data_IF_881855175229
#
_entry.id   IF_881855175229
#
_cell.length_a   1.000
_cell.length_b   1.000
_cell.length_c   1.000
_cell.angle_alpha   90.00
_cell.angle_beta   90.00
_cell.angle_gamma   90.00
#
_symmetry.space_group_name_H-M   'P 1'
#
loop_
_entity.id
_entity.type
_entity.pdbx_description
1 polymer ?
#
# COMPACT_ATOMS: atom_id res chain seq x y z
N UNK A 1 1.54 -4.24 16.27
CA UNK A 1 2.04 -3.13 16.26
C UNK A 1 1.87 -2.44 17.19
N UNK A 2 2.68 -1.00 17.08
CA UNK A 2 2.87 -0.33 18.45
C UNK A 2 1.50 0.62 18.30
N UNK A 3 1.38 0.70 19.41
CA UNK A 3 -0.27 1.97 19.40
C UNK A 3 -0.18 3.23 18.83
N UNK A 4 1.46 3.92 18.82
CA UNK A 4 1.96 5.09 18.29
C UNK A 4 0.78 4.94 16.60
N UNK A 5 1.37 3.76 16.07
CA UNK A 5 0.64 3.73 14.40
C UNK A 5 -0.41 2.97 13.86
N UNK A 6 -1.19 2.52 15.23
CA UNK A 6 -2.09 2.03 15.10
C UNK A 6 -3.18 3.04 15.26
N UNK A 7 -4.07 3.06 14.29
CA UNK A 7 -5.27 3.89 13.92
C UNK A 7 -6.88 2.96 14.77
N UNK A 8 -7.93 3.86 15.20
CA UNK A 8 -8.52 2.91 16.33
C UNK A 8 -9.45 1.78 15.39
N UNK A 9 -10.10 2.25 14.45
CA UNK A 9 -10.97 1.55 13.54
C UNK A 9 -9.92 -0.10 13.36
N UNK A 10 -8.84 -0.07 12.87
CA UNK A 10 -8.18 -1.35 12.43
C UNK A 10 -7.40 -2.04 13.48
N UNK A 11 -7.26 -1.44 14.77
CA UNK A 11 -6.75 -1.49 16.05
C UNK A 11 -8.08 -2.85 16.64
N UNK A 12 -9.28 -1.87 15.95
CA UNK A 12 -10.36 -2.68 17.32
C UNK A 12 -10.59 -4.11 16.30
N UNK A 13 -10.22 -4.41 15.40
CA UNK A 13 -9.91 -5.51 14.20
C UNK A 13 -9.44 -6.67 14.56
N UNK A 14 -8.46 -6.13 15.54
CA UNK A 14 -7.40 -7.31 15.91
C UNK A 14 -7.41 -7.33 17.43
N UNK A 15 -8.22 -7.04 18.15
CA UNK A 15 -8.39 -7.60 19.68
C UNK A 15 -8.90 -9.23 20.06
N UNK A 16 -8.86 -9.40 21.16
CA UNK A 16 -8.96 -10.64 21.40
C UNK A 16 -10.72 -10.76 21.60
N UNK A 17 -11.43 -9.45 21.81
CA UNK A 17 -12.78 -9.52 21.76
C UNK A 17 -13.09 -9.67 20.57
N UNK A 18 -12.78 -9.18 19.48
CA UNK A 18 -13.45 -9.48 18.31
C UNK A 18 -12.74 -10.93 17.42
N UNK A 19 -11.74 -11.07 18.16
CA UNK A 19 -10.94 -12.54 17.52
C UNK A 19 -12.35 -13.84 18.64
N UNK A 20 -12.79 -13.30 19.43
CA UNK A 20 -13.55 -14.42 19.83
C UNK A 20 -14.84 -14.26 19.60
N UNK A 21 -15.77 -13.08 19.53
CA UNK A 21 -16.62 -13.08 18.71
C UNK A 21 -16.95 -13.12 17.34
N UNK A 22 -15.67 -13.56 16.30
CA UNK A 22 -15.40 -14.40 15.29
C UNK A 22 -15.50 -15.65 15.54
N UNK A 23 -14.95 -16.30 16.52
CA UNK A 23 -15.15 -17.61 17.09
C UNK A 23 -16.55 -18.35 16.77
N UNK A 24 -17.04 -17.24 17.96
CA UNK A 24 -18.54 -17.48 18.24
C UNK A 24 -19.25 -17.54 17.01
N UNK A 25 -19.51 -16.71 16.77
CA UNK A 25 -20.41 -16.33 15.64
C UNK A 25 -20.18 -17.61 13.95
N UNK A 26 -18.72 -18.29 14.22
CA UNK A 26 -18.90 -19.48 13.34
C UNK A 26 -19.20 -20.46 13.77
N UNK A 27 -19.31 -20.54 14.96
CA UNK A 27 -19.76 -22.04 15.98
C UNK A 27 -21.22 -21.79 16.03
N UNK A 28 -21.82 -20.87 15.77
CA UNK A 28 -23.30 -20.34 15.96
C UNK A 28 -23.95 -21.20 14.47
N UNK A 29 -23.34 -20.36 13.35
CA UNK A 29 -23.64 -20.68 12.21
C UNK A 29 -23.16 -22.52 11.83
N UNK A 30 -22.17 -23.44 12.70
CA UNK A 30 -22.01 -24.19 12.26
C UNK A 30 -23.13 -25.07 12.82
N UNK A 31 -23.80 -24.97 13.92
CA UNK A 31 -25.01 -25.41 14.67
C UNK A 31 -25.94 -24.84 13.89
N UNK A 32 -26.33 -23.34 13.32
CA UNK A 32 -27.48 -23.77 12.26
C UNK A 32 -27.42 -24.36 11.10
N UNK A 33 -26.47 -24.24 10.54
CA UNK A 33 -26.23 -25.52 9.11
C UNK A 33 -26.45 -26.67 9.17
N UNK A 34 -26.45 -27.09 10.66
CA UNK A 34 -26.76 -28.32 11.34
C UNK A 34 -28.41 -28.47 12.06
N UNK A 35 -28.83 -28.01 11.78
CA UNK A 35 -30.23 -27.86 12.63
C UNK A 35 -30.85 -27.27 11.00
N UNK A 36 -30.50 -26.85 9.65
CA UNK A 36 -30.94 -26.92 8.34
C UNK A 36 -30.75 -28.14 7.92
N UNK A 37 -29.78 -29.15 8.32
CA UNK A 37 -29.69 -30.47 7.94
C UNK A 37 -30.17 -31.41 8.53
N UNK A 38 -31.28 -31.03 10.05
CA UNK A 38 -32.16 -31.59 10.49
C UNK A 38 -31.28 -32.51 11.88
N UNK A 39 -29.87 -32.32 11.57
CA UNK A 39 -28.75 -32.70 12.81
C UNK A 39 -29.18 -32.57 14.43
N UNK A 40 -29.36 -31.31 14.35
CA UNK A 40 -29.40 -30.52 15.46
C UNK A 40 -30.77 -29.93 15.67
N UNK A 41 -31.25 -30.32 16.62
CA UNK A 41 -33.14 -29.73 16.86
C UNK A 41 -32.78 -28.02 17.14
N UNK A 42 -33.80 -27.66 16.30
CA UNK A 42 -33.56 -25.79 15.62
C UNK A 42 -34.20 -25.23 16.87
N UNK A 43 -34.41 -26.17 18.00
CA UNK A 43 -34.60 -25.19 19.64
C UNK A 43 -33.28 -25.06 19.94
N UNK A 44 -32.68 -26.33 19.87
CA UNK A 44 -30.94 -26.05 20.94
C UNK A 44 -30.32 -25.11 19.90
N UNK A 45 -30.67 -24.51 18.91
CA UNK A 45 -29.78 -23.41 18.18
C UNK A 45 -30.24 -22.33 18.25
N UNK A 46 -31.68 -21.84 18.85
CA UNK A 46 -32.25 -20.55 18.95
C UNK A 46 -32.03 -20.23 20.26
N UNK A 47 -31.95 -21.71 21.78
CA UNK A 47 -30.99 -21.17 22.46
C UNK A 47 -28.88 -20.81 22.24
N UNK A 48 -28.76 -21.22 21.67
CA UNK A 48 -27.32 -21.00 21.24
C UNK A 48 -27.19 -19.64 20.71
N UNK A 49 -28.14 -18.87 19.66
CA UNK A 49 -27.81 -17.41 19.30
C UNK A 49 -28.35 -16.86 20.47
N UNK A 50 -29.29 -17.40 21.41
CA UNK A 50 -29.77 -16.01 22.19
C UNK A 50 -28.52 -16.29 23.34
N UNK A 51 -28.09 -17.12 23.87
CA UNK A 51 -27.40 -17.58 25.11
C UNK A 51 -26.02 -17.47 24.91
N UNK A 52 -25.35 -18.03 24.19
CA UNK A 52 -23.71 -18.29 23.97
C UNK A 52 -23.23 -16.88 23.91
N UNK A 53 -21.74 -17.20 24.95
CA UNK A 53 -21.43 -15.72 25.29
C UNK A 53 -20.10 -16.19 25.76
N UNK A 54 -19.08 -15.29 26.26
CA UNK A 54 -18.06 -15.41 26.59
C UNK A 54 -17.03 -14.73 27.35
N UNK A 55 -16.10 -14.69 28.75
CA UNK A 55 -15.55 -13.63 28.98
C UNK A 55 -14.31 -13.92 28.30
N UNK A 56 -13.15 -12.77 28.06
CA UNK A 56 -11.64 -13.46 27.39
C UNK A 56 -10.98 -13.60 28.71
N UNK A 57 -11.06 -13.23 29.88
CA UNK A 57 -10.09 -13.52 30.87
C UNK A 57 -10.71 -14.67 31.73
N UNK A 58 -11.42 -15.45 31.64
CA UNK A 58 -12.02 -16.44 31.85
C UNK A 58 -11.39 -17.49 30.52
N UNK A 59 -11.36 -17.09 29.36
CA UNK A 59 -11.06 -18.41 28.74
C UNK A 59 -9.53 -18.08 28.45
N UNK A 60 -8.23 -17.14 29.04
CA UNK A 60 -6.95 -17.56 29.56
C UNK A 60 -7.26 -18.20 30.88
N UNK A 61 -7.74 -17.80 32.09
CA UNK A 61 -7.63 -19.07 32.84
C UNK A 61 -7.76 -20.15 32.53
N UNK A 62 -8.67 -20.49 32.04
CA UNK A 62 -9.13 -22.16 31.44
C UNK A 62 -7.85 -22.63 30.42
N UNK A 63 -7.08 -21.69 29.47
CA UNK A 63 -6.05 -21.91 28.52
C UNK A 63 -4.64 -22.15 29.36
N UNK A 64 -4.48 -21.59 30.77
CA UNK A 64 -3.60 -22.23 31.68
C UNK A 64 -3.70 -23.50 31.92
N UNK A 65 -4.72 -24.22 32.14
CA UNK A 65 -4.85 -25.55 32.10
C UNK A 65 -4.50 -25.99 30.79
N UNK A 66 -5.61 -26.14 30.10
CA UNK A 66 -5.27 -26.78 28.81
C UNK A 66 -4.70 -26.52 28.03
N UNK A 67 -3.51 -25.84 27.98
CA UNK A 67 -2.52 -25.60 26.83
C UNK A 67 -3.10 -25.38 25.41
N UNK A 68 -4.44 -25.39 25.06
CA UNK A 68 -5.38 -25.15 23.66
C UNK A 68 -6.09 -24.12 23.95
N UNK A 69 -5.91 -22.73 22.50
CA UNK A 69 -7.09 -21.78 23.17
C UNK A 69 -8.60 -21.77 22.41
N UNK A 70 -8.98 -23.30 21.56
CA UNK A 70 -10.32 -23.31 21.15
C UNK A 70 -11.01 -24.26 22.17
N UNK A 71 -10.08 -24.84 22.76
CA UNK A 71 -10.66 -26.00 23.81
C UNK A 71 -10.89 -24.69 25.02
N UNK A 72 -10.08 -24.11 25.21
CA UNK A 72 -10.02 -23.13 26.40
C UNK A 72 -11.68 -22.03 26.03
N UNK A 73 -11.74 -21.98 25.06
CA UNK A 73 -12.50 -21.03 24.26
C UNK A 73 -14.09 -21.83 24.35
N UNK A 74 -14.22 -22.69 23.97
CA UNK A 74 -15.41 -23.84 23.77
C UNK A 74 -15.82 -24.01 25.24
N UNK A 75 -14.98 -24.14 25.96
CA UNK A 75 -15.19 -24.75 27.65
C UNK A 75 -15.75 -23.25 28.37
N UNK A 76 -15.27 -22.09 27.94
CA UNK A 76 -15.86 -20.57 28.22
C UNK A 76 -17.27 -20.39 28.17
N UNK A 77 -17.53 -20.61 26.58
CA UNK A 77 -18.96 -20.67 26.07
C UNK A 77 -19.81 -21.50 27.01
N UNK A 78 -19.27 -22.98 26.88
CA UNK A 78 -19.86 -23.69 27.78
C UNK A 78 -20.84 -23.55 29.15
N UNK A 79 -19.89 -22.66 29.79
CA UNK A 79 -20.45 -22.22 31.02
C UNK A 79 -21.15 -21.11 30.91
N UNK A 80 -21.60 -20.30 30.04
CA UNK A 80 -22.91 -19.75 29.69
C UNK A 80 -23.98 -20.20 29.20
N UNK A 81 -24.53 -21.51 28.87
CA UNK A 81 -25.24 -22.56 28.13
C UNK A 81 -25.72 -23.41 29.09
N UNK A 82 -27.10 -24.04 28.59
CA UNK A 82 -27.80 -24.85 29.18
C UNK A 82 -27.09 -26.47 28.62
N UNK A 83 -28.09 -27.06 28.41
CA UNK A 83 -28.23 -28.29 27.62
C UNK A 83 -27.45 -28.60 26.42
N UNK A 84 -27.86 -27.47 25.39
CA UNK A 84 -27.86 -26.92 24.21
C UNK A 84 -26.37 -26.72 23.53
N UNK A 85 -25.34 -26.68 25.02
CA UNK A 85 -24.42 -26.66 25.23
C UNK A 85 -23.17 -28.07 24.64
N UNK A 86 -24.11 -29.13 24.58
CA UNK A 86 -23.38 -30.54 24.03
C UNK A 86 -23.43 -30.36 22.18
N UNK A 87 -23.95 -28.98 21.49
CA UNK A 87 -23.72 -29.10 20.17
C UNK A 87 -22.24 -28.19 19.48
N UNK A 88 -21.48 -27.03 20.86
CA UNK A 88 -20.61 -26.18 20.29
C UNK A 88 -19.44 -26.94 19.92
N UNK A 89 -18.78 -26.91 18.73
CA UNK A 89 -17.86 -27.19 18.34
C UNK A 89 -18.24 -29.09 17.39
N UNK A 90 -19.72 -28.98 17.51
CA UNK A 90 -20.29 -30.55 16.91
C UNK A 90 -19.39 -30.37 15.59
N UNK A 91 -18.44 -31.82 15.28
CA UNK A 91 -18.19 -32.47 14.03
C UNK A 91 -16.99 -31.55 13.39
N UNK A 92 -16.71 -30.25 14.39
CA UNK A 92 -15.68 -29.68 13.98
C UNK A 92 -14.30 -29.61 14.04
N UNK A 93 -13.38 -29.43 13.56
CA UNK A 93 -11.81 -29.18 14.44
C UNK A 93 -11.49 -27.94 14.90
N UNK A 94 -10.09 -27.97 15.47
CA UNK A 94 -9.78 -27.03 15.75
C UNK A 94 -9.71 -25.33 14.61
N UNK A 95 -9.11 -25.90 13.73
CA UNK A 95 -8.59 -25.18 12.53
C UNK A 95 -9.67 -24.77 11.97
N UNK A 96 -11.08 -25.41 11.98
CA UNK A 96 -12.40 -24.80 11.08
C UNK A 96 -12.91 -23.60 11.51
N UNK A 97 -12.62 -23.36 12.92
CA UNK A 97 -13.10 -22.45 13.69
C UNK A 97 -11.92 -21.19 13.22
N UNK A 98 -10.71 -21.41 13.85
CA UNK A 98 -9.51 -21.01 13.54
C UNK A 98 -9.56 -20.14 12.23
N UNK A 99 -9.30 -20.31 11.31
CA UNK A 99 -9.22 -20.10 10.04
C UNK A 99 -10.50 -19.71 8.87
N UNK A 100 -11.35 -19.80 9.45
CA UNK A 100 -12.64 -19.65 8.82
C UNK A 100 -12.88 -17.95 10.00
N UNK A 101 -12.49 -17.87 10.78
CA UNK A 101 -12.91 -16.55 11.86
C UNK A 101 -11.59 -15.86 11.41
N UNK A 102 -10.19 -16.10 11.38
CA UNK A 102 -9.29 -15.46 10.82
C UNK A 102 -9.03 -14.62 9.15
N UNK A 103 -9.65 -15.13 8.29
CA UNK A 103 -10.60 -14.87 7.13
C UNK A 103 -11.04 -13.53 7.40
N UNK A 104 -12.24 -13.93 8.01
CA UNK A 104 -13.57 -13.39 8.53
C UNK A 104 -13.17 -11.58 8.93
N UNK A 105 -12.21 -12.11 9.97
CA UNK A 105 -11.06 -10.89 10.56
C UNK A 105 -10.00 -10.38 9.41
N UNK A 106 -9.52 -10.90 8.55
CA UNK A 106 -8.88 -10.74 7.65
C UNK A 106 -10.22 -9.40 6.54
N UNK A 107 -11.41 -10.24 6.34
CA UNK A 107 -12.29 -9.44 5.21
C UNK A 107 -12.77 -7.93 5.80
N UNK A 108 -12.87 -7.98 7.20
CA UNK A 108 -13.19 -6.70 8.01
C UNK A 108 -12.01 -5.65 7.76
N UNK A 109 -10.18 -6.20 7.70
CA UNK A 109 -9.56 -5.32 7.69
C UNK A 109 -9.30 -5.02 6.11
N UNK A 110 -9.57 -5.66 5.01
CA UNK A 110 -9.69 -5.80 3.48
C UNK A 110 -10.82 -4.21 3.54
N UNK A 111 -11.78 -4.05 4.35
CA UNK A 111 -12.64 -3.44 3.58
C UNK A 111 -12.53 -2.18 4.44
N UNK A 112 -11.12 -2.01 4.97
CA UNK A 112 -10.91 -0.51 5.75
C UNK A 112 -10.30 -0.07 4.50
N UNK A 113 -8.90 -0.99 4.09
CA UNK A 113 -7.65 -1.27 2.77
C UNK A 113 -7.88 -0.30 1.94
N UNK A 114 -8.93 -1.07 1.60
CA UNK A 114 -9.83 -0.56 0.02
C UNK A 114 -10.06 0.54 0.15
N UNK A 115 -10.84 0.97 1.09
CA UNK A 115 -11.72 2.62 1.50
C UNK A 115 -10.10 3.06 1.07
N UNK A 116 -9.28 3.50 1.73
CA UNK A 116 -7.81 4.01 2.32
C UNK A 116 -7.49 3.82 0.80
N UNK A 117 -7.06 2.83 0.22
CA UNK A 117 -6.43 3.10 -0.99
C UNK A 117 -7.34 3.62 -2.50
N UNK A 118 -8.41 3.81 -2.08
CA UNK A 118 -9.47 4.41 -3.02
C UNK A 118 -9.62 6.01 -2.39
N UNK A 119 -9.38 6.32 -1.40
CA UNK A 119 -9.33 7.58 -0.81
C UNK A 119 -7.68 8.41 -0.97
N UNK A 120 -7.07 7.42 -1.53
CA UNK A 120 -5.30 7.83 -1.75
C UNK A 120 -5.24 8.24 -3.12
N UNK A 121 -5.92 6.94 -3.90
CA UNK A 121 -6.11 6.99 -5.42
C UNK A 121 -7.02 8.47 -5.50
N UNK A 122 -7.94 8.96 -5.08
CA UNK A 122 -8.94 10.14 -5.09
C UNK A 122 -7.57 11.51 -5.09
N UNK A 123 -6.94 11.38 -3.65
CA UNK A 123 -6.05 12.52 -3.32
C UNK A 123 -4.80 12.94 -4.06
N UNK A 124 -4.37 12.16 -4.87
CA UNK A 124 -3.37 11.60 -5.76
C UNK A 124 -4.23 12.20 -7.36
N UNK A 125 -5.04 12.15 -7.37
CA UNK A 125 -5.71 12.42 -8.83
C UNK A 125 -5.99 13.95 -8.80
N UNK A 126 -6.37 14.68 -7.62
CA UNK A 126 -6.94 15.56 -7.23
C UNK A 126 -5.46 16.85 -7.38
N UNK A 127 -4.81 16.43 -6.62
CA UNK A 127 -3.45 17.01 -6.72
C UNK A 127 -2.61 16.93 -7.78
N UNK A 128 -2.81 15.65 -8.63
CA UNK A 128 -2.62 15.75 -9.95
C UNK A 128 -2.94 16.82 -11.10
N UNK A 129 -3.93 17.35 -10.63
CA UNK A 129 -4.99 17.81 -11.57
C UNK A 129 -4.46 19.17 -11.25
N UNK A 130 -4.25 19.30 -10.06
CA UNK A 130 -4.14 20.96 -9.54
C UNK A 130 -2.32 21.36 -9.87
N UNK A 131 -1.44 20.41 -9.76
CA UNK A 131 -0.29 20.71 -11.25
C UNK A 131 -0.39 20.60 -12.12
N UNK A 132 -1.18 20.12 -13.07
CA UNK A 132 -0.84 19.90 -14.51
C UNK A 132 -0.29 20.36 -15.21
N UNK A 133 -0.48 21.87 -15.28
CA UNK A 133 0.99 22.73 -15.92
C UNK A 133 2.21 23.40 -14.75
N UNK A 134 2.21 22.49 -13.58
CA UNK A 134 3.17 23.10 -12.55
C UNK A 134 4.43 22.89 -13.24
N UNK A 135 5.34 23.56 -13.81
CA UNK A 135 6.61 23.11 -14.47
C UNK A 135 7.79 22.82 -13.57
N UNK A 136 8.48 21.69 -13.84
CA UNK A 136 9.77 21.54 -12.70
C UNK A 136 10.86 20.65 -13.54
N UNK A 137 11.98 20.50 -13.13
CA UNK A 137 13.28 20.00 -13.31
C UNK A 137 12.73 18.18 -13.55
N UNK A 138 12.65 17.64 -14.48
CA UNK A 138 13.25 16.19 -14.91
C UNK A 138 14.12 15.90 -14.31
N UNK A 139 14.65 14.94 -13.22
CA UNK A 139 15.92 14.19 -13.22
C UNK A 139 15.89 12.91 -13.10
N UNK A 140 17.58 12.75 -13.63
CA UNK A 140 17.79 11.29 -13.66
C UNK A 140 19.08 11.14 -13.09
N UNK A 141 19.34 10.10 -12.81
CA UNK A 141 20.58 10.09 -11.79
C UNK A 141 20.75 11.00 -10.63
N UNK A 142 19.71 11.86 -10.44
CA UNK A 142 20.00 13.39 -9.22
C UNK A 142 20.30 14.37 -10.12
N UNK A 143 20.56 14.61 -11.54
CA UNK A 143 20.95 15.31 -12.28
C UNK A 143 20.17 15.85 -13.08
N UNK A 144 19.54 17.33 -13.43
CA UNK A 144 19.24 18.06 -14.68
C UNK A 144 18.69 17.30 -15.86
N UNK A 145 17.84 16.72 -16.05
CA UNK A 145 17.32 16.24 -17.56
C UNK A 145 16.67 17.56 -18.21
N UNK A 146 15.59 16.84 -18.75
CA UNK A 146 14.54 18.03 -19.38
C UNK A 146 13.30 18.64 -18.43
N UNK A 147 12.66 19.45 -19.06
CA UNK A 147 11.61 19.49 -17.86
C UNK A 147 10.61 18.99 -17.88
N UNK A 148 9.51 18.81 -16.92
CA UNK A 148 8.46 18.00 -16.89
C UNK A 148 7.16 18.85 -16.19
N UNK A 149 6.22 18.29 -15.75
CA UNK A 149 5.18 19.15 -14.45
C UNK A 149 5.17 18.23 -13.49
N UNK A 150 4.86 18.86 -12.32
CA UNK A 150 4.70 17.96 -10.84
C UNK A 150 3.36 17.23 -10.99
N UNK A 151 2.76 17.80 -11.98
CA UNK A 151 1.20 17.14 -12.80
C UNK A 151 1.51 15.96 -12.80
N UNK A 152 2.33 15.48 -13.77
CA UNK A 152 2.71 14.46 -14.31
C UNK A 152 3.60 13.47 -13.41
N UNK A 153 4.10 13.89 -12.26
CA UNK A 153 4.68 13.62 -11.27
C UNK A 153 3.91 12.70 -10.30
N UNK A 154 2.59 13.37 -9.83
CA UNK A 154 1.43 12.97 -9.30
C UNK A 154 0.74 12.14 -9.86
N UNK A 155 0.91 12.17 -11.39
CA UNK A 155 -0.32 11.41 -12.62
C UNK A 155 0.18 10.10 -12.41
N UNK A 156 2.16 9.67 -12.68
CA UNK A 156 2.32 8.75 -12.44
C UNK A 156 2.52 7.70 -11.15
N UNK A 157 2.27 8.56 -9.64
CA UNK A 157 1.80 8.06 -8.47
C UNK A 157 0.45 7.11 -8.79
N UNK A 158 -0.38 8.46 -9.29
CA UNK A 158 -2.21 7.70 -9.39
C UNK A 158 -1.92 6.69 -9.97
N UNK A 159 -1.63 6.22 -11.33
CA UNK A 159 -1.80 5.43 -12.35
C UNK A 159 -1.03 3.86 -11.26
N UNK A 160 -0.14 4.27 -10.37
CA UNK A 160 0.97 3.20 -9.61
C UNK A 160 -0.10 2.62 -8.50
N UNK A 161 -0.98 3.65 -7.76
CA UNK A 161 -1.92 3.12 -6.44
C UNK A 161 -3.01 2.44 -7.43
N UNK A 162 -3.54 2.77 -8.69
CA UNK A 162 -5.06 2.13 -9.68
C UNK A 162 -4.45 0.88 -9.35
N UNK A 163 -2.91 0.42 -10.14
CA UNK A 163 -2.58 -0.90 -10.25
C UNK A 163 -2.53 -1.42 -8.84
N UNK A 164 -2.14 -0.87 -7.81
CA UNK A 164 -1.59 -1.76 -6.78
C UNK A 164 -2.89 -1.59 -5.76
N UNK A 165 -4.24 -0.95 -6.23
CA UNK A 165 -5.88 -1.29 -5.80
C UNK A 165 -6.32 -2.56 -6.63
N UNK A 166 -5.82 -2.98 -7.57
CA UNK A 166 -6.47 -3.82 -8.78
C UNK A 166 -6.18 -4.94 -8.01
N UNK A 167 -4.50 -4.93 -7.27
CA UNK A 167 -3.64 -6.17 -6.99
C UNK A 167 -4.14 -6.26 -5.68
N UNK A 168 -4.47 -5.31 -4.37
CA UNK A 168 -5.22 -5.79 -3.86
C UNK A 168 -6.29 -6.16 -3.77
N UNK A 169 -6.90 -6.04 -4.22
CA UNK A 169 -8.58 -6.21 -4.52
C UNK A 169 -8.50 -8.19 -4.64
N UNK A 170 -7.99 -8.49 -5.66
CA UNK A 170 -7.08 -9.73 -6.35
C UNK A 170 -6.70 -10.57 -5.06
N UNK A 171 -5.88 -9.80 -4.10
CA UNK A 171 -5.29 -10.19 -2.94
C UNK A 171 -6.45 -10.46 -1.74
N UNK A 172 -6.99 -9.85 -1.40
CA UNK A 172 -7.96 -9.78 -0.66
C UNK A 172 -9.37 -11.11 -0.87
N UNK A 173 -9.39 -10.92 -2.56
CA UNK A 173 -10.71 -12.12 -2.77
C UNK A 173 -9.71 -13.51 -2.46
N UNK A 174 -8.37 -13.65 -2.82
CA UNK A 174 -7.95 -14.56 -2.50
C UNK A 174 -7.62 -15.40 -0.79
N UNK A 175 -7.76 -14.66 0.03
CA UNK A 175 -7.25 -14.86 1.71
C UNK A 175 -8.95 -14.87 1.80
N UNK A 176 -9.57 -14.28 1.08
CA UNK A 176 -11.39 -14.09 2.10
C UNK A 176 -12.19 -15.73 1.53
N UNK A 177 -11.33 -16.83 1.88
CA UNK A 177 -11.72 -18.02 2.13
C UNK A 177 -12.09 -18.81 3.09
N UNK A 178 -13.17 -19.29 3.63
CA UNK A 178 -13.41 -20.22 5.06
C UNK A 178 -12.91 -21.88 4.89
N UNK A 179 -12.50 -22.71 5.73
CA UNK A 179 -12.48 -24.03 5.44
C UNK A 179 -13.28 -24.23 7.07
N UNK A 180 -14.48 -25.73 6.51
CA UNK A 180 -15.17 -26.46 7.50
C UNK A 180 -14.90 -27.84 7.20
N UNK A 181 -13.88 -28.37 6.87
CA UNK A 181 -13.81 -29.31 5.93
C UNK A 181 -12.94 -30.86 7.12
N UNK A 182 -13.08 -30.55 8.78
CA UNK A 182 -12.80 -31.49 9.92
C UNK A 182 -11.28 -31.46 9.94
N UNK A 183 -10.98 -32.87 10.59
CA UNK A 183 -9.58 -32.78 11.02
C UNK A 183 -8.35 -32.86 9.97
N UNK A 184 -8.90 -33.37 8.90
CA UNK A 184 -7.80 -33.79 7.62
C UNK A 184 -7.88 -33.05 6.12
N UNK A 185 -9.22 -32.50 5.92
CA UNK A 185 -10.17 -31.20 4.95
C UNK A 185 -10.80 -32.65 3.93
N UNK A 186 -11.52 -34.01 4.43
CA UNK A 186 -12.40 -34.76 4.12
C UNK A 186 -13.42 -34.39 3.70
N UNK A 187 -14.10 -33.79 5.12
CA UNK A 187 -15.79 -34.09 5.45
C UNK A 187 -15.86 -35.27 5.99
N UNK A 188 -15.20 -36.06 6.64
CA UNK A 188 -15.13 -37.18 7.34
C UNK A 188 -16.47 -37.42 8.42
N UNK A 189 -16.44 -36.33 9.24
CA UNK A 189 -17.12 -36.06 10.12
C UNK A 189 -18.03 -34.99 10.16
N UNK A 190 -18.29 -34.11 9.17
CA UNK A 190 -18.91 -32.96 8.70
C UNK A 190 -19.35 -32.66 7.38
N UNK A 191 -21.02 -32.59 7.07
CA UNK A 191 -21.42 -32.19 5.96
C UNK A 191 -20.62 -30.83 5.39
N UNK A 192 -20.40 -31.01 4.13
CA UNK A 192 -20.18 -29.71 3.24
C UNK A 192 -20.88 -28.94 3.11
N UNK A 193 -22.72 -28.92 3.49
CA UNK A 193 -23.30 -27.91 3.42
C UNK A 193 -23.06 -27.42 4.53
N UNK A 194 -22.21 -27.66 5.40
CA UNK A 194 -21.76 -26.36 6.58
C UNK A 194 -20.79 -25.49 6.46
N UNK A 195 -19.99 -26.00 5.56
CA UNK A 195 -18.87 -25.05 4.95
C UNK A 195 -19.38 -24.37 4.41
N UNK A 196 -20.33 -24.54 3.43
CA UNK A 196 -21.02 -23.47 2.34
C UNK A 196 -22.13 -22.90 3.07
N UNK A 197 -22.94 -22.80 4.63
CA UNK A 197 -23.67 -21.94 4.99
C UNK A 197 -23.00 -20.76 5.86
N UNK A 198 -21.50 -21.67 6.40
CA UNK A 198 -21.08 -21.04 7.13
C UNK A 198 -20.04 -19.80 6.65
N UNK A 199 -19.28 -20.20 5.43
CA UNK A 199 -18.61 -19.28 4.64
C UNK A 199 -19.53 -18.25 3.78
N UNK A 200 -20.89 -18.78 3.38
CA UNK A 200 -21.85 -17.62 2.29
C UNK A 200 -22.69 -16.92 4.14
N UNK A 201 -22.82 -17.03 4.60
CA UNK A 201 -23.22 -16.13 5.59
C UNK A 201 -21.73 -15.25 6.56
N UNK A 202 -20.91 -15.28 6.02
CA UNK A 202 -19.74 -14.35 6.59
C UNK A 202 -19.20 -13.62 5.04
N UNK A 203 -19.86 -13.62 4.09
CA UNK A 203 -19.45 -13.33 2.62
C UNK A 203 -17.60 -13.89 2.33
N UNK A 204 -17.70 -15.25 2.78
CA UNK A 204 -16.65 -15.74 2.28
C UNK A 204 -16.38 -16.75 0.98
N UNK A 205 -15.72 -17.36 0.56
CA UNK A 205 -15.60 -18.35 -0.32
C UNK A 205 -15.34 -20.08 0.32
N UNK A 206 -15.97 -21.07 -0.12
CA UNK A 206 -15.35 -22.34 0.88
C UNK A 206 -14.33 -22.53 -0.07
N UNK A 207 -13.25 -23.20 0.48
CA UNK A 207 -11.78 -23.37 0.00
C UNK A 207 -12.48 -24.84 -0.70
N UNK A 208 -11.95 -24.58 -2.28
CA UNK A 208 -12.56 -25.85 -3.03
C UNK A 208 -12.06 -27.40 -2.63
N UNK A 209 -10.84 -27.13 -2.27
CA UNK A 209 -9.96 -28.39 -0.96
C UNK A 209 -9.12 -27.67 0.07
N UNK A 210 -9.27 -28.34 1.25
CA UNK A 210 -8.62 -28.10 2.18
C UNK A 210 -7.74 -29.40 2.90
N UNK A 211 -6.79 -28.88 3.55
CA UNK A 211 -6.22 -29.75 4.42
C UNK A 211 -6.98 -29.65 6.13
N UNK A 212 -6.12 -29.75 7.17
CA UNK A 212 -6.47 -29.41 8.47
C UNK A 212 -6.19 -27.63 8.27
N UNK A 213 -5.68 -27.41 7.43
CA UNK A 213 -5.87 -25.71 7.28
C UNK A 213 -6.44 -25.38 6.08
N UNK A 214 -6.19 -24.14 5.91
CA UNK A 214 -6.01 -23.47 4.41
C UNK A 214 -4.98 -23.24 4.03
N UNK A 215 -4.99 -23.04 2.67
CA UNK A 215 -3.61 -22.74 2.30
C UNK A 215 -2.59 -21.61 2.60
N UNK A 216 -1.59 -21.91 2.86
CA UNK A 216 -0.31 -20.35 3.38
C UNK A 216 0.03 -19.72 2.16
N UNK A 217 0.21 -20.27 0.91
CA UNK A 217 0.08 -19.46 -0.39
C UNK A 217 -1.00 -18.08 -0.60
N UNK A 218 -1.77 -18.25 -0.46
CA UNK A 218 -2.99 -17.13 -0.69
C UNK A 218 -2.61 -16.07 0.30
N UNK A 219 -2.04 -16.54 1.85
CA UNK A 219 -0.98 -15.30 2.94
C UNK A 219 -0.49 -15.05 2.53
N UNK A 220 1.06 -15.63 2.15
CA UNK A 220 1.77 -15.29 1.12
C UNK A 220 1.63 -14.15 0.37
N UNK A 221 0.93 -14.31 -0.78
CA UNK A 221 0.59 -13.71 -1.80
C UNK A 221 -0.19 -12.33 -1.59
N UNK A 222 -0.68 -12.14 -0.29
CA UNK A 222 -1.65 -11.58 0.55
C UNK A 222 -0.68 -10.62 1.09
N UNK A 223 0.60 -11.22 1.66
CA UNK A 223 1.52 -9.97 2.42
C UNK A 223 2.38 -9.41 1.33
N UNK A 224 2.41 -10.34 0.64
CA UNK A 224 3.83 -9.79 -0.91
C UNK A 224 2.83 -8.77 -1.22
N UNK A 225 1.16 -8.32 -1.42
CA UNK A 225 0.82 -7.13 -2.26
C UNK A 225 0.82 -6.16 -0.89
N UNK A 226 0.62 -6.36 0.44
CA UNK A 226 0.90 -5.33 1.24
C UNK A 226 2.25 -4.71 0.92
N UNK A 227 2.92 -5.58 1.03
CA UNK A 227 4.94 -5.09 1.20
C UNK A 227 4.63 -3.89 0.06
N UNK A 228 4.10 -4.37 -1.22
CA UNK A 228 4.39 -3.72 -2.41
C UNK A 228 3.80 -2.60 -2.52
N UNK A 229 2.54 -1.78 -1.95
CA UNK A 229 1.78 -0.96 -1.66
C UNK A 229 2.59 -0.30 -0.58
N UNK A 230 3.32 -0.88 0.30
CA UNK A 230 4.29 -0.27 1.29
C UNK A 230 5.51 0.75 0.46
N UNK A 231 5.60 0.09 -0.42
CA UNK A 231 6.87 0.32 -1.10
C UNK A 231 6.81 1.36 -2.16
N UNK A 232 5.84 0.97 -2.54
CA UNK A 232 5.13 2.37 -3.39
C UNK A 232 5.24 3.78 -2.44
N UNK A 233 4.30 3.53 -1.63
CA UNK A 233 4.69 4.42 -0.33
C UNK A 233 6.48 4.92 0.04
N UNK A 234 6.81 4.22 0.13
CA UNK A 234 8.04 4.53 0.55
C UNK A 234 9.09 5.29 -0.84
N UNK A 235 8.60 5.07 -2.13
CA UNK A 235 9.05 5.22 -3.50
C UNK A 235 8.26 6.91 -2.82
N UNK A 236 7.12 7.25 -3.36
CA UNK A 236 6.58 8.67 -3.20
C UNK A 236 7.35 9.39 -1.91
N UNK A 237 7.17 8.96 -1.18
CA UNK A 237 8.03 9.66 0.24
C UNK A 237 9.21 9.95 0.31
N UNK A 238 10.60 9.27 -0.17
CA UNK A 238 11.29 9.25 -0.85
C UNK A 238 11.61 11.07 -1.90
N UNK A 239 10.67 10.19 -3.13
CA UNK A 239 10.64 11.92 -3.69
C UNK A 239 10.73 13.03 -3.06
N UNK A 240 9.32 13.00 -1.90
CA UNK A 240 9.10 14.41 -0.87
C UNK A 240 10.41 15.04 -0.44
N UNK A 241 10.93 13.56 0.02
CA UNK A 241 12.06 13.86 0.72
C UNK A 241 13.48 14.83 -0.11
N UNK A 242 13.27 14.05 -1.29
CA UNK A 242 14.10 14.47 -2.29
C UNK A 242 14.14 16.26 -2.55
N UNK A 243 12.58 16.54 -2.95
CA UNK A 243 11.87 17.66 -3.47
C UNK A 243 12.17 18.77 -1.99
N UNK A 244 12.10 18.41 -0.78
CA UNK A 244 12.25 19.23 0.29
C UNK A 244 13.59 19.51 0.50
N UNK A 245 14.92 18.88 0.00
CA UNK A 245 16.24 18.97 0.25
C UNK A 245 16.43 20.57 0.84
N UNK A 246 17.15 21.45 1.14
CA UNK A 246 17.40 22.35 1.27
C UNK A 246 17.57 23.41 -0.24
N UNK A 247 18.62 22.78 -0.87
CA UNK A 247 19.09 23.12 -2.72
C UNK A 247 17.94 23.03 -3.29
N UNK A 248 16.62 22.71 -2.98
CA UNK A 248 16.10 22.35 -4.27
C UNK A 248 15.00 23.06 -3.62
N UNK A 249 14.21 23.01 -2.52
CA UNK A 249 12.91 23.43 -1.75
C UNK A 249 11.49 23.78 -3.06
N UNK A 250 11.08 22.34 -3.67
CA UNK A 250 10.40 22.54 -4.91
C UNK A 250 8.67 22.06 -4.02
N UNK A 251 8.95 21.23 -2.77
CA UNK A 251 8.11 21.09 -2.00
C UNK A 251 8.49 21.06 -0.48
N UNK A 252 7.38 21.17 0.49
CA UNK A 252 7.47 20.86 2.10
C UNK A 252 6.02 20.63 2.87
N UNK A 253 6.75 19.30 3.18
CA UNK A 253 5.64 18.67 4.43
C UNK A 253 4.56 19.26 4.89
N UNK A 254 3.71 20.07 5.03
CA UNK A 254 3.02 20.85 5.77
C UNK A 254 3.05 21.23 7.28
N UNK A 255 3.72 22.18 7.73
CA UNK A 255 4.35 23.04 8.94
C UNK A 255 3.42 23.59 9.83
N UNK A 256 2.35 23.19 10.87
CA UNK A 256 1.50 23.60 11.28
C UNK A 256 1.94 25.07 12.41
N UNK A 257 1.08 25.30 13.00
CA UNK A 257 1.34 26.94 13.50
C UNK A 257 1.33 26.02 14.94
N UNK A 258 2.43 26.10 16.03
CA UNK A 258 3.09 25.83 16.95
C UNK A 258 3.58 24.60 16.84
N UNK A 259 4.05 23.83 15.66
CA UNK A 259 5.04 22.80 15.32
C UNK A 259 6.34 23.01 15.98
N UNK A 260 7.32 22.11 16.65
CA UNK A 260 9.11 22.87 16.33
C UNK A 260 9.56 21.50 15.62
N UNK A 261 10.38 21.70 14.81
CA UNK A 261 10.81 21.13 13.74
C UNK A 261 12.25 20.74 13.70
N UNK A 262 13.16 21.44 15.50
CA UNK A 262 14.10 20.72 16.16
C UNK A 262 14.42 21.11 17.28
N UNK A 263 14.50 21.00 18.50
CA UNK A 263 14.70 21.28 19.80
C UNK A 263 15.66 22.64 19.62
N UNK A 264 16.48 22.61 18.78
CA UNK A 264 17.86 23.48 18.72
C UNK A 264 17.70 24.83 17.62
N UNK A 265 17.07 24.30 16.82
CA UNK A 265 17.48 25.17 15.48
C UNK A 265 15.80 25.41 14.81
N UNK A 266 15.25 26.80 15.06
CA UNK A 266 13.95 27.28 15.17
C UNK A 266 14.03 27.39 12.99
N UNK A 267 14.71 27.35 12.21
CA UNK A 267 13.95 27.11 10.93
C UNK A 267 14.13 25.82 10.49
N UNK A 268 14.47 25.03 10.97
CA UNK A 268 14.17 23.33 10.37
C UNK A 268 13.10 22.98 10.18
N UNK A 269 12.82 22.68 9.03
CA UNK A 269 11.57 21.99 8.05
C UNK A 269 11.95 20.93 7.95
N UNK A 270 11.24 19.72 8.44
CA UNK A 270 11.90 18.33 7.99
C UNK A 270 10.58 17.23 7.21
N UNK A 271 11.09 16.70 6.61
CA UNK A 271 10.05 15.67 5.73
C UNK A 271 10.20 14.51 6.71
N UNK A 272 9.85 14.39 7.97
CA UNK A 272 9.69 13.82 9.30
C UNK A 272 8.47 12.53 9.07
N UNK A 273 6.98 12.70 8.48
CA UNK A 273 5.85 12.40 8.12
C UNK A 273 6.70 11.08 7.12
N UNK A 274 7.51 11.60 5.76
CA UNK A 274 8.39 11.03 4.77
C UNK A 274 9.01 9.43 5.09
N UNK A 275 10.06 10.33 6.14
CA UNK A 275 10.80 9.10 6.42
C UNK A 275 10.20 8.14 7.65
N UNK A 276 8.92 8.59 8.41
CA UNK A 276 8.51 7.40 8.70
C UNK A 276 7.97 6.94 8.18
N UNK A 277 7.14 7.11 7.00
CA UNK A 277 6.68 6.11 5.45
C UNK A 277 7.72 4.92 5.38
N UNK A 278 8.97 5.85 4.87
CA UNK A 278 10.23 4.72 4.53
C UNK A 278 10.64 4.01 5.39
N UNK A 279 10.46 4.15 7.14
CA UNK A 279 10.71 3.08 8.13
C UNK A 279 9.47 2.11 8.51
N UNK A 280 8.52 2.51 8.27
CA UNK A 280 7.50 1.31 8.22
C UNK A 280 7.15 0.21 6.80
N UNK A 281 7.50 0.85 5.89
CA UNK A 281 7.81 0.18 4.53
C UNK A 281 8.80 -1.08 4.81
N UNK A 282 9.73 -0.78 5.34
CA UNK A 282 11.01 -1.43 5.92
C UNK A 282 10.98 -2.81 6.75
N UNK A 283 9.97 -2.35 7.52
CA UNK A 283 9.13 -3.38 8.60
C UNK A 283 8.07 -4.55 7.42
N UNK A 284 7.32 -3.90 6.94
CA UNK A 284 6.42 -5.01 6.46
C UNK A 284 6.31 -5.76 5.30
N UNK A 285 7.69 -4.86 4.71
CA UNK A 285 8.89 -6.28 3.77
C UNK A 285 9.75 -7.18 4.34
N UNK A 286 9.66 -6.94 5.92
CA UNK A 286 10.16 -8.26 6.73
C UNK A 286 9.07 -9.37 6.91
N UNK A 287 7.90 -9.08 7.11
CA UNK A 287 6.66 -9.98 7.18
C UNK A 287 6.92 -11.04 5.96
N UNK A 288 6.66 -10.39 4.75
CA UNK A 288 6.95 -11.03 3.74
C UNK A 288 7.45 -11.92 3.41
N UNK A 289 8.67 -12.13 3.85
CA UNK A 289 9.87 -13.13 4.05
C UNK A 289 9.03 -14.10 4.87
N UNK A 290 8.36 -13.77 6.07
CA UNK A 290 7.73 -14.56 6.96
C UNK A 290 6.48 -15.27 6.44
N UNK A 291 5.42 -15.08 6.16
CA UNK A 291 4.58 -14.97 4.98
C UNK A 291 5.24 -16.37 4.06
N UNK A 292 6.22 -16.01 3.35
CA UNK A 292 6.88 -16.61 2.52
C UNK A 292 6.72 -18.39 3.01
N UNK A 293 7.86 -18.67 4.29
CA UNK A 293 8.55 -19.20 5.09
C UNK A 293 7.29 -20.16 6.12
N UNK A 294 6.28 -19.17 5.78
CA UNK A 294 4.87 -20.29 6.41
C UNK A 294 3.93 -21.16 5.73
N UNK A 295 4.28 -21.41 4.09
CA UNK A 295 4.20 -22.22 3.03
C UNK A 295 4.51 -23.70 3.19
N UNK A 296 5.68 -23.98 3.41
CA UNK A 296 5.89 -25.58 3.27
C UNK A 296 5.48 -25.69 4.63
N UNK A 297 4.00 -25.83 4.93
CA UNK A 297 3.91 -27.10 5.78
C UNK A 297 3.52 -28.30 6.03
N UNK A 298 3.94 -29.41 6.78
CA UNK A 298 3.83 -30.28 6.66
C UNK A 298 2.90 -31.16 6.82
N UNK A 299 3.25 -32.34 5.72
CA UNK A 299 1.43 -33.17 5.86
C UNK A 299 0.32 -32.35 6.08
N UNK A 300 -0.66 -33.19 6.06
CA UNK A 300 -2.37 -31.76 6.84
C UNK A 300 -2.27 -31.12 7.31
N UNK A 301 -1.26 -30.17 7.55
CA UNK A 301 -0.40 -29.14 8.32
C UNK A 301 0.58 -29.58 9.64
N UNK A 302 1.28 -28.18 10.02
CA UNK A 302 1.91 -28.06 10.97
C UNK A 302 1.72 -26.70 11.50
N UNK A 303 1.44 -26.11 12.86
CA UNK A 303 1.09 -24.87 13.51
C UNK A 303 2.18 -23.80 13.84
N UNK A 304 3.31 -23.95 12.80
CA UNK A 304 4.46 -23.14 12.88
C UNK A 304 4.02 -21.73 12.39
N UNK A 305 2.97 -21.59 11.29
CA UNK A 305 2.30 -20.39 10.79
C UNK A 305 1.62 -19.36 11.61
N UNK A 306 0.97 -20.29 12.95
CA UNK A 306 0.00 -19.47 13.75
C UNK A 306 1.15 -18.43 14.66
N UNK A 307 1.55 -19.14 15.38
CA UNK A 307 2.69 -18.06 15.71
C UNK A 307 3.29 -16.80 15.13
N UNK A 308 3.83 -17.27 13.87
CA UNK A 308 3.90 -16.09 13.47
C UNK A 308 3.03 -15.14 12.80
N UNK A 309 1.83 -15.58 12.32
CA UNK A 309 0.62 -15.07 11.71
C UNK A 309 -0.25 -14.39 12.82
N UNK A 310 -0.30 -14.31 14.42
CA UNK A 310 -0.24 -13.48 15.05
C UNK A 310 0.76 -12.61 15.46
N UNK A 311 1.66 -12.21 14.85
CA UNK A 311 2.73 -10.70 14.70
C UNK A 311 2.07 -10.21 13.31
N UNK A 312 2.62 -10.96 11.70
CA UNK A 312 2.49 -10.48 11.16
C UNK A 312 1.28 -9.98 10.71
N UNK A 313 0.18 -10.78 10.42
CA UNK A 313 -1.20 -10.13 10.52
C UNK A 313 -1.53 -8.91 10.68
N UNK A 314 -1.95 -8.92 11.80
CA UNK A 314 -2.39 -7.84 12.71
C UNK A 314 -1.09 -6.75 12.64
N UNK A 315 -0.07 -6.37 12.48
CA UNK A 315 0.98 -5.76 12.27
C UNK A 315 1.14 -4.99 11.00
N UNK A 316 1.27 -5.97 9.47
CA UNK A 316 0.94 -5.12 8.04
C UNK A 316 0.09 -4.56 8.27
N UNK A 317 -1.54 -4.90 8.62
CA UNK A 317 -2.47 -4.57 8.22
C UNK A 317 -2.79 -2.63 8.81
N UNK A 318 -2.49 -3.35 10.60
CA UNK A 318 -2.18 -1.85 10.93
C UNK A 318 -1.20 -1.01 10.62
N UNK A 319 -0.27 -1.37 10.20
CA UNK A 319 0.85 -0.26 9.83
C UNK A 319 0.03 -0.20 8.41
N UNK A 320 -0.16 -0.80 7.55
CA UNK A 320 -0.44 -0.56 6.05
C UNK A 320 -1.80 1.03 6.43
N UNK A 321 -2.69 -0.15 6.84
CA UNK A 321 -4.04 1.43 7.11
C UNK A 321 -3.34 3.07 7.37
N UNK A 322 -2.16 2.69 8.86
CA UNK A 322 -1.59 4.32 9.15
C UNK A 322 -0.92 4.70 8.10
N UNK A 323 -0.39 3.70 7.38
CA UNK A 323 1.09 5.03 6.37
C UNK A 323 -0.18 5.27 5.23
N UNK A 324 -1.19 4.71 4.58
CA UNK A 324 -2.16 4.94 3.53
C UNK A 324 -3.05 6.32 4.11
N UNK A 325 -3.36 6.43 4.87
CA UNK A 325 -3.75 7.19 5.95
C UNK A 325 -3.24 8.68 6.34
N UNK A 326 -1.68 8.74 6.71
CA UNK A 326 -0.61 9.36 6.83
C UNK A 326 -0.26 9.92 5.88
N UNK A 327 0.11 9.18 5.00
CA UNK A 327 0.97 9.25 3.60
C UNK A 327 -0.14 10.51 2.77
N UNK A 328 -1.23 9.81 2.66
CA UNK A 328 -2.59 11.00 2.16
C UNK A 328 -2.65 11.92 2.53
N UNK A 329 -2.57 11.90 3.85
CA UNK A 329 -2.50 13.37 4.66
C UNK A 329 -1.47 14.55 3.93
N UNK A 330 -0.43 13.94 3.87
CA UNK A 330 1.00 14.51 3.72
C UNK A 330 0.87 15.07 2.56
N UNK A 331 0.18 14.49 1.37
CA UNK A 331 -0.10 14.83 -0.15
C UNK A 331 -0.79 15.30 -0.25
N UNK A 332 -1.85 15.46 0.50
CA UNK A 332 -3.35 16.11 0.34
C UNK A 332 -2.76 17.69 1.11
N UNK A 333 -2.04 17.94 2.14
CA UNK A 333 -1.35 19.28 2.47
C UNK A 333 -0.17 19.58 2.07
N UNK A 334 0.25 18.68 1.07
CA UNK A 334 1.72 19.25 0.63
C UNK A 334 1.90 20.81 0.15
N UNK A 335 2.74 21.52 0.41
CA UNK A 335 3.18 22.65 -0.01
C UNK A 335 3.78 23.00 -1.15
N UNK A 336 3.65 23.54 -2.18
CA UNK A 336 4.46 23.10 -3.65
C UNK A 336 4.91 24.57 -3.65
N UNK A 337 6.16 24.91 -4.05
CA UNK A 337 6.58 25.92 -4.91
C UNK A 337 6.53 25.67 -6.07
N UNK A 338 6.18 26.33 -6.79
CA UNK A 338 5.86 26.98 -8.07
C UNK A 338 7.27 27.39 -8.89
N UNK A 339 7.42 28.93 -7.71
CA UNK A 339 8.21 29.44 -7.98
C UNK A 339 9.68 28.77 -7.90
N UNK A 340 10.08 28.00 -6.92
CA UNK A 340 11.07 27.73 -6.38
C UNK A 340 11.38 26.50 -7.51
N UNK A 341 10.02 25.67 -8.33
CA UNK A 341 11.04 24.44 -9.28
C UNK A 341 11.04 25.63 -10.58
N UNK A 342 11.02 26.79 -11.20
CA UNK A 342 10.69 27.39 -12.31
C UNK A 342 12.40 27.99 -11.73
N UNK A 343 12.52 28.64 -10.54
CA UNK A 343 14.29 29.15 -10.69
C UNK A 343 14.75 27.67 -10.65
N UNK A 344 14.90 26.75 -10.24
CA UNK A 344 15.62 25.35 -9.74
C UNK A 344 15.76 25.02 -11.41
N UNK A 345 15.32 25.41 -12.39
CA UNK A 345 15.66 24.81 -14.15
C UNK A 345 16.65 25.98 -14.53
N UNK A 346 17.02 27.26 -14.02
CA UNK A 346 18.38 28.32 -14.82
C UNK A 346 19.20 27.79 -13.95
N UNK A 347 19.73 26.84 -13.12
CA UNK A 347 20.17 26.43 -12.04
C UNK A 347 21.53 26.21 -12.64
N UNK A 348 21.33 25.60 -13.82
CA UNK A 348 22.10 24.71 -15.40
C UNK A 348 22.05 25.62 -16.34
N UNK A 349 21.94 26.85 -16.03
CA UNK A 349 22.18 27.96 -16.90
C UNK A 349 21.91 27.79 -18.41
N UNK A 350 20.79 26.89 -18.41
CA UNK A 350 20.47 26.61 -20.13
C UNK A 350 20.48 25.48 -20.58
N UNK A 351 21.44 24.59 -19.99
CA UNK A 351 21.91 23.27 -20.65
C UNK A 351 21.27 22.49 -20.41
N UNK A 352 19.99 22.49 -20.24
CA UNK A 352 18.43 21.81 -20.19
C UNK A 352 18.17 21.72 -21.51
N UNK A 353 18.39 22.83 -22.45
CA UNK A 353 18.27 22.70 -23.75
C UNK A 353 19.09 22.08 -24.70
N UNK A 354 20.04 22.13 -24.07
CA UNK A 354 21.47 21.11 -25.39
C UNK A 354 21.01 20.39 -25.95
N UNK A 355 20.07 19.15 -26.02
CA UNK A 355 19.41 18.10 -26.97
C UNK A 355 18.33 19.11 -27.80
N UNK A 356 17.79 20.34 -27.92
CA UNK A 356 17.04 20.78 -28.26
C UNK A 356 17.90 21.52 -29.48
N UNK A 357 18.78 21.65 -28.97
CA UNK A 357 19.83 22.79 -30.23
C UNK A 357 20.58 22.24 -31.13
N UNK A 358 20.70 20.85 -30.36
CA UNK A 358 21.52 19.41 -31.09
C UNK A 358 20.64 19.22 -32.77
N UNK A 359 19.28 19.07 -32.04
CA UNK A 359 18.47 17.98 -32.71
C UNK A 359 18.28 19.43 -34.18
N UNK A 360 17.96 20.34 -33.70
CA UNK A 360 17.59 22.03 -34.47
C UNK A 360 18.73 22.04 -35.43
N UNK A 361 20.16 21.72 -35.34
CA UNK A 361 21.25 21.31 -36.23
C UNK A 361 21.45 20.72 -37.42
N UNK A 362 20.72 19.52 -36.65
CA UNK A 362 20.59 18.28 -37.30
C UNK A 362 19.65 18.57 -38.53
N UNK A 363 17.95 19.03 -38.08
CA UNK A 363 17.45 19.58 -38.84
C UNK A 363 18.03 20.71 -39.73
N UNK A 364 19.07 21.25 -40.00
CA UNK A 364 19.61 22.81 -40.66
C UNK A 364 20.81 22.04 -41.43
N UNK A 365 20.68 20.15 -41.38
CA UNK A 365 21.58 19.44 -42.22
C UNK A 365 23.08 19.37 -41.81
N UNK A 366 23.26 19.54 -40.58
CA UNK A 366 24.64 18.62 -40.31
C UNK A 366 24.17 17.55 -39.59
N UNK A 367 25.26 16.57 -39.71
CA UNK A 367 25.54 15.38 -39.24
C UNK A 367 24.95 14.88 -37.91
N UNK A 368 24.51 14.04 -37.01
CA UNK A 368 24.56 14.06 -35.25
C UNK A 368 25.68 14.14 -35.02
N UNK A 369 27.08 13.86 -35.40
CA UNK A 369 28.68 13.81 -34.85
C UNK A 369 28.97 15.10 -35.04
N UNK A 370 28.56 15.42 -35.88
CA UNK A 370 29.24 17.06 -35.71
C UNK A 370 27.95 18.03 -35.70
N UNK A 371 26.76 18.00 -35.51
CA UNK A 371 26.24 18.85 -34.24
C UNK A 371 26.67 18.08 -32.65
N UNK A 372 26.87 17.24 -32.48
CA UNK A 372 26.72 16.95 -31.05
C UNK A 372 28.52 17.18 -30.56
N UNK A 373 29.49 16.87 -31.68
CA UNK A 373 30.74 17.80 -31.32
C UNK A 373 31.10 19.69 -31.26
N UNK A 374 29.93 19.95 -31.93
CA UNK A 374 29.88 21.77 -31.59
C UNK A 374 29.51 21.79 -30.61
N UNK A 375 28.47 20.94 -29.98
CA UNK A 375 27.31 22.03 -28.88
C UNK A 375 28.21 21.43 -27.38
N UNK A 376 28.78 20.22 -27.21
CA UNK A 376 29.33 19.65 -26.61
C UNK A 376 30.36 20.24 -25.73
N UNK A 377 31.41 21.46 -26.46
CA UNK A 377 32.74 22.10 -25.61
C UNK A 377 31.47 23.36 -25.04
N UNK A 378 30.83 24.04 -25.78
CA UNK A 378 29.83 25.11 -25.41
C UNK A 378 29.17 24.69 -24.16
N UNK A 379 28.63 23.67 -24.19
CA UNK A 379 27.95 23.31 -23.24
C UNK A 379 29.10 22.63 -21.74
N UNK A 380 30.10 22.29 -21.62
CA UNK A 380 31.09 22.01 -20.76
C UNK A 380 31.99 23.24 -20.49
N UNK A 381 31.93 24.29 -21.18
CA UNK A 381 32.35 26.23 -21.09
C UNK A 381 31.39 26.65 -20.66
N UNK A 382 30.55 26.41 -20.77
CA UNK A 382 29.38 27.06 -19.44
C UNK A 382 29.04 26.31 -18.64
N UNK A 383 29.20 25.20 -18.18
CA UNK A 383 29.76 24.61 -16.80
C UNK A 383 30.41 25.31 -15.93
N UNK A 384 31.78 24.91 -16.72
CA UNK A 384 32.95 25.41 -15.74
C UNK A 384 33.55 27.26 -15.77
N UNK A 385 32.92 27.82 -16.64
CA UNK A 385 32.68 29.17 -16.79
C UNK A 385 31.62 29.84 -15.93
N UNK A 386 30.50 28.84 -15.35
CA UNK A 386 29.41 29.37 -14.96
C UNK A 386 28.86 30.72 -15.83
N UNK A 387 28.87 30.15 -17.15
CA UNK A 387 28.25 31.39 -17.88
C UNK A 387 26.76 31.00 -18.60
N UNK A 388 26.04 31.60 -19.13
CA UNK A 388 24.39 31.18 -19.75
C UNK A 388 24.98 30.37 -21.30
N UNK A 389 24.42 29.20 -21.14
CA UNK A 389 24.74 28.58 -22.29
C UNK A 389 24.26 29.26 -23.97
N UNK A 390 23.22 30.08 -23.78
CA UNK A 390 22.94 30.66 -24.65
C UNK A 390 23.42 31.72 -25.03
N UNK A 391 24.16 32.28 -24.47
CA UNK A 391 25.71 33.28 -24.93
C UNK A 391 26.40 32.88 -25.55
N UNK A 392 27.12 31.69 -24.95
CA UNK A 392 28.08 30.80 -26.19
C UNK A 392 27.63 30.05 -27.61
N UNK A 393 26.57 29.71 -27.59
CA UNK A 393 26.38 29.33 -28.69
C UNK A 393 25.71 30.90 -29.87
N UNK A 394 25.42 32.19 -29.30
CA UNK A 394 25.58 33.11 -30.14
C UNK A 394 26.57 33.40 -30.59
N UNK A 395 28.21 33.01 -30.05
CA UNK A 395 29.40 33.48 -29.87
C UNK A 395 29.90 32.51 -31.64
N UNK A 396 28.90 31.00 -31.03
CA UNK A 396 29.85 30.08 -32.56
C UNK A 396 28.89 30.51 -33.82
N UNK A 397 30.15 30.25 -34.95
CA UNK A 397 29.98 30.73 -36.00
C UNK A 397 29.30 29.16 -36.90
N UNK A 398 29.87 28.10 -36.41
CA UNK A 398 29.21 27.35 -36.62
C UNK A 398 27.50 26.88 -36.49
N UNK A 399 27.00 27.29 -35.10
CA UNK A 399 25.89 27.47 -34.59
C UNK A 399 24.92 28.66 -35.37
N UNK A 400 25.28 29.92 -35.51
CA UNK A 400 24.45 30.78 -36.08
C UNK A 400 24.43 31.01 -37.52
N UNK A 401 25.37 30.68 -38.18
CA UNK A 401 25.28 30.21 -40.01
C UNK A 401 24.59 29.53 -39.95
N UNK A 402 23.89 28.28 -38.82
CA UNK A 402 22.85 27.44 -39.51
C UNK A 402 21.17 27.87 -39.16
N UNK A 403 21.35 28.43 -37.42
CA UNK A 403 20.17 28.73 -37.15
C UNK A 403 20.61 30.31 -37.07
N UNK A 404 18.92 31.17 -37.15
CA UNK A 404 18.69 31.90 -36.97
C UNK A 404 18.36 32.32 -35.37
N UNK A 405 18.39 33.74 -34.95
CA UNK A 405 18.40 33.96 -33.39
C UNK A 405 17.08 33.33 -32.99
N UNK A 406 15.95 33.69 -33.63
CA UNK A 406 14.81 33.45 -33.46
C UNK A 406 14.40 31.51 -33.25
N UNK A 407 14.95 30.90 -34.32
CA UNK A 407 15.42 29.17 -33.71
C UNK A 407 15.90 28.87 -32.78
N UNK A 408 17.06 29.62 -32.11
CA UNK A 408 17.73 29.20 -31.23
C UNK A 408 16.42 29.49 -29.80
N UNK A 409 15.85 30.82 -29.63
CA UNK A 409 14.98 31.11 -28.78
C UNK A 409 14.14 29.76 -28.75
N UNK A 410 13.17 29.24 -30.06
CA UNK A 410 12.42 28.35 -29.62
C UNK A 410 13.23 26.78 -29.13
N UNK A 411 14.70 26.92 -28.98
CA UNK A 411 15.84 26.11 -28.34
C UNK A 411 15.29 26.05 -27.22
N UNK A 412 14.75 26.85 -26.58
CA UNK A 412 14.98 27.24 -24.96
C UNK A 412 14.05 27.72 -24.74
N UNK A 413 12.64 27.50 -25.14
CA UNK A 413 11.52 27.66 -24.99
C UNK A 413 10.76 25.99 -23.93
N UNK A 414 10.66 26.23 -22.69
CA UNK A 414 10.82 25.49 -22.17
C UNK A 414 8.97 24.65 -22.69
N UNK A 415 8.00 25.61 -23.33
CA UNK A 415 7.23 25.07 -23.15
C UNK A 415 6.65 23.90 -24.17
N UNK A 416 7.96 23.84 -24.84
CA UNK A 416 8.00 22.60 -26.09
C UNK A 416 7.85 21.44 -25.36
N UNK A 417 8.34 20.84 -24.02
CA UNK A 417 8.57 19.91 -23.35
C UNK A 417 7.12 19.54 -22.69
N UNK A 418 5.88 20.29 -23.18
CA UNK A 418 4.65 20.91 -22.31
C UNK A 418 3.58 19.93 -22.92
N UNK A 419 3.94 20.50 -24.49
CA UNK A 419 2.77 20.27 -25.36
C UNK A 419 2.18 18.97 -25.41
N UNK A 420 2.39 17.70 -25.00
CA UNK A 420 2.09 16.49 -24.72
C UNK A 420 1.32 16.02 -23.14
N UNK A 421 1.01 17.10 -22.13
CA UNK A 421 0.91 16.64 -21.44
C UNK A 421 -0.56 16.88 -21.28
N UNK A 422 -1.32 17.44 -21.94
CA UNK A 422 -3.08 17.44 -21.76
C UNK A 422 -3.19 15.74 -22.46
N UNK A 423 -2.66 15.48 -23.31
CA UNK A 423 -2.95 13.69 -24.33
C UNK A 423 -2.05 13.07 -23.06
N UNK A 424 -1.13 12.99 -22.22
CA UNK A 424 -1.10 11.85 -21.01
C UNK A 424 -1.78 11.88 -20.01
N UNK A 425 -2.30 13.45 -19.41
CA UNK A 425 -3.21 13.69 -18.78
C UNK A 425 -4.76 12.59 -19.15
N UNK A 426 -5.32 12.68 -20.52
CA UNK A 426 -5.84 12.47 -21.15
C UNK A 426 -6.05 10.63 -20.59
N UNK A 427 -4.95 10.00 -21.17
CA UNK A 427 -4.83 8.67 -21.07
C UNK A 427 -4.86 8.09 -19.67
N UNK A 428 -4.10 8.99 -18.50
CA UNK A 428 -4.83 8.86 -17.13
C UNK A 428 -6.06 8.86 -16.67
N UNK A 429 -6.89 9.28 -17.57
CA UNK A 429 -8.58 9.54 -17.16
C UNK A 429 -8.88 10.60 -16.30
N UNK A 430 -7.80 11.67 -16.38
CA UNK A 430 -7.75 13.00 -15.71
C UNK A 430 -7.82 13.65 -16.04
#
# INVERSE_FOLDING_TARGET
MIERYTRPEMGAIWTEENRFNAWLEVEILACEAWAELGAIPKEDVALLRQNASFNVDRIKEIEEETRHDVVAFTRAVSETLGEERKWVHYGLTSTDVVDTALSYVLKQANDILVKDLERFVIILKEKAQEHKHTVMMGRTHGVHAEPTTFGLKLGLWYEEMKRNLERFKRAAEEVEFGKISGAVGTFANIDPFVEKYVCEKLGLQPAPISTQTLQRDRHAHYMSVLALIATSIEKFAVEIRGLQKSETREVEEFFAKGQKGSSAMPHKRNPIGSENMTGLARVIRGYMTTAYDNVPLWHERDISHSSAERIILPDATIALNYMLNRFGNIVKNLTVFPENMKRNMDRTLGLIYSQRVLLALIDAGMTREEAYDTVQPKAMEAWEMQVPFRSLLEKEEKITSRLSAAQLDDCFDYNYHLKNVDMIFERLGL
#
